data_IF_069423705461
#
_entry.id   IF_069423705461
#
_cell.length_a   1.000
_cell.length_b   1.000
_cell.length_c   1.000
_cell.angle_alpha   90.00
_cell.angle_beta   90.00
_cell.angle_gamma   90.00
#
_symmetry.space_group_name_H-M   'P 1'
#
loop_
_entity.id
_entity.type
_entity.pdbx_description
1 polymer ?
#
# COMPACT_ATOMS: atom_id res chain seq x y z
N UNK A 1 -14.76 -7.03 7.72
CA UNK A 1 -16.11 -6.34 8.94
C UNK A 1 -15.40 -7.03 10.05
N UNK A 2 -14.44 -7.87 10.26
CA UNK A 2 -13.63 -8.47 11.59
C UNK A 2 -12.62 -7.32 11.57
N UNK A 3 -11.59 -6.83 10.46
CA UNK A 3 -10.71 -5.55 10.67
C UNK A 3 -11.00 -4.70 11.52
N UNK A 4 -12.14 -3.85 11.70
CA UNK A 4 -12.57 -2.80 12.31
C UNK A 4 -13.21 -3.08 13.60
N UNK A 5 -13.18 -3.86 13.62
CA UNK A 5 -13.41 -4.63 15.70
C UNK A 5 -12.21 -4.52 16.38
N UNK A 6 -10.95 -4.55 15.66
CA UNK A 6 -9.80 -4.58 16.15
C UNK A 6 -9.23 -3.26 16.54
N UNK A 7 -9.74 -1.94 16.26
CA UNK A 7 -9.69 -0.91 16.30
C UNK A 7 -10.46 -0.14 17.16
N UNK A 8 -12.01 -0.43 17.46
CA UNK A 8 -13.01 -0.11 18.19
C UNK A 8 -12.44 0.11 19.74
N UNK A 9 -11.68 -0.43 20.43
CA UNK A 9 -11.36 -0.71 21.64
C UNK A 9 -9.97 -0.57 22.14
N UNK A 10 -9.41 0.27 21.28
CA UNK A 10 -7.95 0.53 21.80
C UNK A 10 -7.91 2.06 22.76
N UNK A 11 -8.97 2.39 23.31
CA UNK A 11 -9.44 3.44 24.67
C UNK A 11 -8.95 3.30 25.61
N UNK A 12 -8.26 2.01 25.89
CA UNK A 12 -8.16 1.56 27.83
C UNK A 12 -6.98 0.35 27.59
N UNK A 13 -6.09 0.78 25.97
CA UNK A 13 -5.13 -0.39 26.27
C UNK A 13 -4.13 -0.12 27.08
N UNK A 14 -3.45 -0.95 27.65
CA UNK A 14 -2.23 -0.55 28.49
C UNK A 14 -0.73 -0.38 27.60
N UNK A 15 0.33 0.10 27.52
CA UNK A 15 1.39 0.41 26.56
C UNK A 15 2.07 -0.77 26.10
N UNK A 16 1.97 -2.11 26.91
CA UNK A 16 2.40 -3.45 26.85
C UNK A 16 1.65 -3.73 25.56
N UNK A 17 0.44 -3.98 26.43
CA UNK A 17 -0.15 -4.63 25.05
C UNK A 17 -0.49 -3.78 23.54
N UNK A 18 -0.23 -2.50 23.77
CA UNK A 18 -0.25 -1.83 22.52
C UNK A 18 0.80 -2.07 21.75
N UNK A 19 2.14 -1.90 22.49
CA UNK A 19 3.21 -2.67 21.98
C UNK A 19 2.79 -3.78 20.98
N UNK A 20 3.10 -5.08 21.56
CA UNK A 20 2.68 -6.17 21.12
C UNK A 20 1.73 -6.21 19.77
N UNK A 21 0.33 -5.52 20.04
CA UNK A 21 -0.71 -5.36 19.08
C UNK A 21 0.08 -4.69 18.13
N UNK A 22 0.98 -3.85 17.76
CA UNK A 22 1.60 -2.90 16.67
C UNK A 22 2.50 -3.71 16.60
N UNK A 23 3.47 -4.62 16.76
CA UNK A 23 4.04 -5.65 16.58
C UNK A 23 3.94 -6.51 15.83
N UNK A 24 2.70 -7.16 15.72
CA UNK A 24 1.58 -8.35 15.21
C UNK A 24 1.59 -7.62 13.83
N UNK A 25 0.83 -6.28 13.74
CA UNK A 25 0.92 -5.53 12.71
C UNK A 25 1.90 -5.57 11.64
N UNK A 26 3.19 -5.45 12.73
CA UNK A 26 4.40 -4.75 11.56
C UNK A 26 5.09 -6.18 11.15
N UNK A 27 5.08 -7.13 12.28
CA UNK A 27 5.08 -8.65 11.34
C UNK A 27 4.14 -8.96 10.36
N UNK A 28 3.34 -8.14 10.01
CA UNK A 28 2.41 -8.62 8.85
C UNK A 28 1.47 -9.82 9.39
N UNK A 29 1.69 -10.28 10.63
CA UNK A 29 0.82 -11.34 11.21
C UNK A 29 -1.57 -11.21 10.72
N UNK A 30 -1.40 -9.76 10.87
CA UNK A 30 -2.65 -9.01 10.76
C UNK A 30 -3.37 -9.47 9.05
N UNK A 31 -2.43 -9.49 8.35
CA UNK A 31 -2.53 -9.32 6.81
C UNK A 31 -2.26 -10.76 6.95
N UNK A 32 -1.49 -11.50 7.23
CA UNK A 32 -1.24 -12.86 6.49
C UNK A 32 -2.62 -13.56 6.68
N UNK A 33 -3.26 -13.53 8.11
CA UNK A 33 -4.32 -14.79 8.76
C UNK A 33 -5.53 -13.92 7.72
N UNK A 34 -5.44 -12.72 7.04
CA UNK A 34 -6.56 -11.98 5.87
C UNK A 34 -6.39 -12.92 4.96
N UNK A 35 -5.47 -13.59 4.24
CA UNK A 35 -4.97 -14.12 3.05
C UNK A 35 -3.86 -13.56 2.07
N UNK A 36 -2.98 -12.33 3.10
CA UNK A 36 -2.49 -11.01 2.23
C UNK A 36 -1.42 -11.30 2.59
N UNK A 37 -0.12 -11.74 1.50
CA UNK A 37 1.00 -12.06 1.88
C UNK A 37 1.76 -10.86 1.56
N UNK A 38 3.22 -10.47 1.79
CA UNK A 38 4.09 -8.85 1.13
C UNK A 38 3.38 -7.86 1.45
N UNK A 39 2.77 -7.77 2.15
CA UNK A 39 2.16 -6.53 2.36
C UNK A 39 3.05 -5.63 3.24
N UNK A 40 3.54 -5.91 4.96
CA UNK A 40 4.34 -5.99 5.78
C UNK A 40 5.02 -7.41 6.34
N UNK A 41 5.73 -7.46 6.46
CA UNK A 41 6.67 -8.38 6.77
C UNK A 41 8.28 -8.09 8.10
N UNK A 42 7.54 -7.49 8.85
CA UNK A 42 8.83 -7.20 9.75
C UNK A 42 9.77 -6.34 9.89
N UNK A 43 10.88 -5.86 10.66
CA UNK A 43 12.14 -5.45 11.03
C UNK A 43 12.59 -4.21 10.56
N UNK A 44 11.98 -4.01 9.15
CA UNK A 44 12.70 -2.50 9.52
C UNK A 44 12.63 -1.22 9.76
N UNK A 45 11.23 -1.38 10.36
CA UNK A 45 10.14 0.27 10.47
C UNK A 45 9.66 -0.31 12.23
N UNK A 46 10.05 -2.03 12.92
CA UNK A 46 9.49 -2.19 14.16
C UNK A 46 10.44 -1.89 15.35
N UNK A 47 11.40 -0.95 14.88
CA UNK A 47 12.55 -0.35 15.88
C UNK A 47 12.08 0.21 16.86
N UNK A 48 11.05 0.87 16.67
CA UNK A 48 10.41 1.49 18.20
C UNK A 48 9.26 0.96 18.82
N UNK A 49 9.28 -0.65 18.48
CA UNK A 49 8.57 -1.35 19.36
C UNK A 49 9.42 -1.89 20.17
N UNK A 50 10.43 -1.32 19.95
CA UNK A 50 11.60 -2.11 20.75
C UNK A 50 11.77 -2.05 22.75
N UNK A 51 12.07 -2.99 23.40
CA UNK A 51 11.84 -2.71 24.90
C UNK A 51 12.39 -1.82 25.30
N UNK A 52 13.67 -0.77 24.62
CA UNK A 52 14.71 -0.81 25.29
C UNK A 52 14.06 1.01 24.84
N UNK A 53 13.18 1.15 23.83
CA UNK A 53 12.42 2.38 23.13
C UNK A 53 11.45 2.79 23.75
N UNK A 54 10.70 1.71 24.16
CA UNK A 54 8.94 1.77 24.40
C UNK A 54 9.05 2.32 25.34
N UNK A 55 8.22 3.45 25.63
CA UNK A 55 8.02 4.09 26.68
C UNK A 55 6.22 4.46 26.96
N UNK A 56 5.59 4.68 28.15
CA UNK A 56 4.53 5.46 28.08
C UNK A 56 4.40 6.77 27.45
N UNK A 57 5.09 7.47 27.11
CA UNK A 57 5.16 8.63 26.32
C UNK A 57 5.06 7.66 24.68
N UNK A 58 5.66 7.01 24.25
CA UNK A 58 5.92 6.48 22.54
C UNK A 58 4.24 5.84 22.79
N UNK A 59 3.49 5.03 23.73
CA UNK A 59 2.64 4.57 23.50
C UNK A 59 1.35 5.57 23.28
N UNK A 60 1.79 6.56 24.25
CA UNK A 60 0.62 7.93 23.93
C UNK A 60 0.41 8.35 23.09
N UNK A 61 1.72 8.90 22.33
CA UNK A 61 1.72 9.66 21.06
C UNK A 61 0.94 8.84 20.46
N UNK A 62 1.60 7.10 20.15
CA UNK A 62 1.15 6.66 19.03
C UNK A 62 -0.96 6.45 19.41
N UNK A 63 -1.32 6.42 20.33
CA UNK A 63 -2.84 6.01 20.95
C UNK A 63 -3.06 7.33 19.86
N UNK A 64 -2.90 8.78 20.49
CA UNK A 64 -3.49 10.17 19.66
C UNK A 64 -3.14 9.62 18.11
N UNK A 65 -2.43 9.32 17.75
CA UNK A 65 -2.21 8.85 15.99
C UNK A 65 -3.45 7.97 16.02
N UNK A 66 -3.68 7.15 16.46
CA UNK A 66 -4.95 5.97 16.14
C UNK A 66 -6.48 7.08 16.31
N UNK A 67 -6.34 7.75 17.30
CA UNK A 67 -7.38 8.72 17.55
C UNK A 67 -7.97 9.33 16.41
N UNK A 68 -7.02 10.00 16.03
CA UNK A 68 -7.12 10.85 14.84
C UNK A 68 -7.19 10.70 13.71
N UNK A 69 -6.81 9.20 13.58
CA UNK A 69 -7.25 8.43 12.32
C UNK A 69 -8.59 7.83 12.23
N UNK A 70 -9.11 6.92 13.55
CA UNK A 70 -10.38 7.00 13.55
C UNK A 70 -11.41 7.85 13.26
N UNK A 71 -11.12 9.32 13.44
CA UNK A 71 -12.16 10.63 13.28
C UNK A 71 -12.34 10.73 11.40
N UNK A 72 -11.56 10.16 10.56
CA UNK A 72 -11.34 10.45 9.34
C UNK A 72 -12.28 8.97 8.93
N UNK A 73 -13.24 9.29 8.28
CA UNK A 73 -14.15 8.28 7.22
C UNK A 73 -13.43 7.60 6.20
N UNK A 74 -13.72 6.30 6.10
CA UNK A 74 -12.65 5.26 5.36
C UNK A 74 -13.37 5.61 3.81
N UNK A 75 -13.98 6.50 3.87
CA UNK A 75 -15.10 6.68 2.31
C UNK A 75 -14.64 6.87 1.42
N UNK A 76 -13.17 7.44 1.32
CA UNK A 76 -11.92 7.49 -0.10
C UNK A 76 -11.74 6.14 -0.50
N UNK A 77 -12.11 4.91 -0.34
CA UNK A 77 -12.21 3.42 -0.47
C UNK A 77 -13.52 3.90 -1.20
N UNK A 78 -14.19 4.17 -1.34
CA UNK A 78 -15.88 3.87 -2.26
C UNK A 78 -15.18 4.44 -3.42
N UNK A 79 -14.67 5.67 -3.59
CA UNK A 79 -14.21 6.00 -5.05
C UNK A 79 -13.14 5.93 -5.71
N UNK A 80 -12.32 5.23 -4.83
CA UNK A 80 -11.33 4.13 -6.08
C UNK A 80 -10.10 4.47 -6.89
N UNK A 81 -10.25 5.92 -7.34
CA UNK A 81 -8.71 5.64 -7.98
C UNK A 81 -7.77 7.36 -7.38
N UNK A 82 -8.45 8.09 -6.96
CA UNK A 82 -8.03 9.60 -6.15
C UNK A 82 -7.21 9.30 -5.24
N UNK A 83 -7.65 8.06 -4.34
CA UNK A 83 -7.10 8.31 -2.84
C UNK A 83 -5.31 7.63 -3.05
N UNK A 84 -4.91 7.14 -4.08
CA UNK A 84 -3.78 6.75 -4.26
C UNK A 84 -2.50 7.40 -4.06
N UNK A 85 -2.84 8.57 -4.70
CA UNK A 85 -2.43 9.96 -4.33
C UNK A 85 -1.85 10.35 -3.30
N UNK A 86 -3.27 10.54 -1.69
CA UNK A 86 -2.72 10.66 -0.58
C UNK A 86 -1.53 9.83 -0.06
N UNK A 87 -1.63 8.60 -0.09
CA UNK A 87 -0.25 8.01 0.61
C UNK A 87 1.22 8.45 -0.33
N UNK A 88 1.31 8.77 -1.39
CA UNK A 88 2.51 9.39 -2.27
C UNK A 88 2.57 11.01 -1.34
N UNK A 89 1.79 11.54 -1.78
CA UNK A 89 1.64 12.98 -1.09
C UNK A 89 2.10 12.51 0.39
N UNK A 90 1.57 11.63 1.39
CA UNK A 90 2.13 11.71 3.05
C UNK A 90 3.20 11.04 3.09
N UNK A 91 3.81 10.63 1.73
CA UNK A 91 5.37 10.45 1.69
C UNK A 91 5.99 11.54 1.16
N UNK A 92 5.59 12.61 0.76
CA UNK A 92 6.15 13.38 -0.04
C UNK A 92 6.98 14.82 1.43
N UNK A 93 5.48 14.71 2.16
CA UNK A 93 5.40 15.89 3.09
C UNK A 93 6.17 15.08 3.78
N UNK A 94 6.42 13.69 4.49
CA UNK A 94 6.78 13.05 6.02
C UNK A 94 8.81 13.20 5.51
N UNK A 95 9.54 13.05 4.33
CA UNK A 95 10.02 13.08 4.13
C UNK A 95 10.74 14.53 3.37
N UNK A 96 11.45 15.04 4.15
CA UNK A 96 12.31 16.15 3.55
C UNK A 96 13.20 16.14 2.05
N UNK A 97 12.80 17.13 1.14
CA UNK A 97 13.36 16.80 -0.04
C UNK A 97 14.77 16.95 -0.51
N UNK A 98 15.28 17.17 0.69
CA UNK A 98 17.29 17.01 0.76
C UNK A 98 17.78 15.51 0.91
N UNK A 99 16.82 14.94 1.76
CA UNK A 99 16.42 12.84 1.79
C UNK A 99 16.45 12.67 0.53
N UNK A 100 15.39 12.86 0.43
CA UNK A 100 15.16 12.73 -1.16
C UNK A 100 15.76 12.58 -2.32
N UNK A 101 16.10 13.75 -2.19
CA UNK A 101 17.28 13.78 -3.57
C UNK A 101 18.30 13.02 -3.48
N UNK A 102 18.96 13.30 -2.07
CA UNK A 102 20.26 12.75 -1.95
C UNK A 102 20.39 10.99 -2.05
N UNK A 103 19.03 10.36 -2.37
CA UNK A 103 18.68 9.06 -2.57
C UNK A 103 18.65 8.92 -4.13
N UNK A 104 18.39 9.99 -4.97
CA UNK A 104 17.96 10.10 -5.91
C UNK A 104 16.83 9.73 -6.63
N UNK A 105 15.97 10.41 -5.18
CA UNK A 105 14.02 10.00 -5.42
C UNK A 105 14.01 11.18 -6.34
N UNK A 106 13.16 11.18 -7.40
CA UNK A 106 12.54 12.14 -7.60
C UNK A 106 10.94 11.65 -8.50
N UNK A 107 10.58 12.61 -7.71
CA UNK A 107 8.60 12.19 -7.75
C UNK A 107 8.48 12.49 -9.73
N UNK A 108 7.71 11.57 -10.24
CA UNK A 108 6.83 11.77 -11.06
C UNK A 108 5.84 11.74 -10.93
N UNK A 109 5.06 12.87 -11.57
CA UNK A 109 3.52 13.20 -11.48
C UNK A 109 2.88 12.54 -12.24
N UNK A 110 1.46 12.11 -11.82
CA UNK A 110 0.22 10.76 -11.58
C UNK A 110 0.58 10.80 -13.70
N UNK A 111 -0.29 12.14 -13.87
CA UNK A 111 -0.43 12.50 -15.32
C UNK A 111 0.24 12.17 -16.07
N UNK A 112 2.27 12.24 -15.89
CA UNK A 112 3.23 12.13 -16.63
C UNK A 112 3.22 10.15 -16.84
N UNK A 113 2.84 9.49 -15.43
CA UNK A 113 2.85 7.58 -15.61
C UNK A 113 1.94 7.69 -16.92
N UNK A 114 0.69 8.11 -16.27
CA UNK A 114 -0.25 7.73 -17.29
C UNK A 114 -0.03 7.89 -18.63
N UNK A 115 0.40 8.87 -19.22
CA UNK A 115 1.12 9.11 -20.73
C UNK A 115 2.15 8.39 -20.67
N UNK A 116 3.23 8.07 -20.18
CA UNK A 116 3.98 6.95 -20.78
C UNK A 116 3.57 5.52 -20.64
N UNK A 117 2.97 5.08 -19.54
CA UNK A 117 2.21 3.78 -19.52
C UNK A 117 1.29 3.85 -21.03
N UNK A 118 0.58 5.05 -21.53
CA UNK A 118 -0.25 4.63 -22.66
C UNK A 118 0.28 4.95 -23.78
N UNK A 119 1.60 5.93 -24.21
CA UNK A 119 2.11 5.85 -25.14
C UNK A 119 3.11 4.59 -25.63
N UNK A 120 3.44 3.79 -24.67
CA UNK A 120 4.33 2.74 -24.44
C UNK A 120 3.37 1.47 -25.14
N UNK A 121 1.88 1.00 -24.82
CA UNK A 121 0.56 0.22 -25.41
C UNK A 121 0.70 0.38 -26.16
N UNK A 122 1.00 2.13 -27.04
CA UNK A 122 0.69 1.66 -28.37
C UNK A 122 1.37 0.99 -29.74
N UNK A 123 2.83 0.69 -28.84
CA UNK A 123 3.66 -0.75 -29.78
C UNK A 123 3.58 -1.43 -29.41
N UNK A 124 2.25 -2.11 -28.30
CA UNK A 124 2.15 -3.32 -28.23
C UNK A 124 1.45 -3.99 -29.43
N UNK A 125 1.69 -5.25 -29.71
CA UNK A 125 0.72 -6.16 -30.54
C UNK A 125 -1.04 -6.38 -29.90
N UNK A 126 -0.82 -6.40 -28.64
CA UNK A 126 -2.15 -6.86 -27.88
C UNK A 126 -1.84 -6.70 -26.68
N UNK A 127 -3.14 -6.03 -25.40
CA UNK A 127 -3.34 -5.81 -24.48
C UNK A 127 -2.41 -6.81 -23.42
N UNK A 128 -2.32 -7.37 -23.60
CA UNK A 128 -1.76 -8.91 -22.67
C UNK A 128 -0.20 -8.89 -22.44
N UNK A 129 0.10 -7.27 -21.62
CA UNK A 129 1.34 -7.09 -21.51
C UNK A 129 1.98 -7.69 -19.59
N UNK A 130 3.07 -8.03 -19.52
CA UNK A 130 3.41 -8.09 -18.03
C UNK A 130 4.60 -6.16 -18.27
N UNK A 131 4.31 -6.06 -17.06
CA UNK A 131 5.24 -4.65 -16.75
C UNK A 131 5.98 -5.22 -15.67
N UNK A 132 7.37 -4.79 -15.38
CA UNK A 132 8.14 -4.49 -13.83
C UNK A 132 8.35 -2.88 -14.10
N UNK A 133 8.50 -2.59 -13.11
CA UNK A 133 9.15 -1.02 -12.73
C UNK A 133 10.17 -1.30 -11.46
N UNK A 134 11.64 -1.24 -12.20
CA UNK A 134 13.09 -1.96 -11.82
C UNK A 134 12.93 -0.45 -10.45
N UNK A 135 12.45 0.67 -10.75
CA UNK A 135 12.88 1.61 -9.53
C UNK A 135 11.85 2.44 -9.32
N UNK A 136 10.60 1.63 -8.65
CA UNK A 136 9.16 2.12 -8.47
C UNK A 136 9.15 3.52 -7.59
N UNK A 137 9.87 3.65 -6.85
CA UNK A 137 9.68 4.59 -6.09
C UNK A 137 8.61 3.79 -4.96
N UNK A 138 7.67 4.79 -4.76
CA UNK A 138 6.08 5.02 -4.13
C UNK A 138 4.64 4.56 -4.92
N UNK A 139 5.52 3.91 -6.14
CA UNK A 139 4.62 3.26 -6.91
C UNK A 139 3.95 3.81 -8.27
N UNK A 140 4.46 4.82 -8.02
CA UNK A 140 3.44 6.14 -9.32
C UNK A 140 3.22 5.25 -10.56
N UNK A 141 4.18 4.83 -11.27
CA UNK A 141 4.39 3.93 -12.70
C UNK A 141 3.63 2.31 -12.28
N UNK A 142 3.39 2.03 -11.29
CA UNK A 142 2.62 0.40 -10.71
C UNK A 142 1.12 0.84 -10.86
N UNK A 143 0.92 2.23 -10.32
CA UNK A 143 -0.63 2.52 -9.92
C UNK A 143 -0.82 2.68 -11.01
N UNK A 144 -0.63 3.40 -12.09
CA UNK A 144 -0.91 3.91 -13.65
C UNK A 144 -0.83 2.37 -14.54
N UNK A 145 -0.21 1.20 -13.97
CA UNK A 145 -0.55 0.41 -15.09
C UNK A 145 -1.84 -0.50 -14.22
N UNK A 146 -2.04 -0.41 -13.05
CA UNK A 146 -3.22 -1.23 -12.69
C UNK A 146 -4.37 -0.33 -12.72
N UNK A 147 -4.95 0.78 -12.79
CA UNK A 147 -5.20 1.87 -13.30
C UNK A 147 -5.81 1.85 -15.07
N UNK A 148 -4.49 1.19 -16.04
CA UNK A 148 -4.96 1.13 -17.35
C UNK A 148 -5.59 -0.38 -17.42
N UNK A 149 -5.14 -1.50 -16.36
CA UNK A 149 -5.59 -2.74 -16.48
C UNK A 149 -7.32 -2.77 -16.22
N UNK A 150 -7.25 -2.19 -15.34
CA UNK A 150 -8.88 -1.76 -14.70
C UNK A 150 -9.58 -1.17 -16.06
N UNK A 151 -9.12 -0.30 -16.83
CA UNK A 151 -9.94 0.75 -17.51
C UNK A 151 -10.79 1.26 -17.24
N UNK A 152 -11.88 1.67 -18.19
CA UNK A 152 -13.10 2.29 -17.57
C UNK A 152 -14.20 1.05 -16.47
N UNK A 153 -13.97 0.25 -16.39
CA UNK A 153 -14.65 -1.13 -15.51
C UNK A 153 -15.20 -0.81 -13.64
N UNK A 154 -16.42 -0.45 -13.96
CA UNK A 154 -17.15 -0.09 -12.63
C UNK A 154 -17.07 -1.27 -12.20
N UNK A 155 -15.59 -1.38 -10.95
CA UNK A 155 -15.57 -2.18 -10.20
C UNK A 155 -16.48 -2.75 -9.07
N UNK A 156 -17.66 -2.12 -8.76
CA UNK A 156 -18.68 -2.27 -7.44
C UNK A 156 -19.68 -3.17 -8.38
N UNK A 157 -19.85 -2.58 -9.86
CA UNK A 157 -20.76 -3.69 -9.98
C UNK A 157 -20.61 -4.66 -10.99
N UNK A 158 -18.88 -5.23 -10.88
CA UNK A 158 -18.41 -6.18 -11.35
C UNK A 158 -18.71 -7.22 -10.66
N UNK A 159 -19.24 -9.24 -11.20
CA UNK A 159 -19.37 -9.93 -10.94
C UNK A 159 -18.01 -10.56 -9.89
N UNK A 160 -18.26 -11.59 -8.99
CA UNK A 160 -17.19 -11.71 -8.25
C UNK A 160 -15.97 -12.39 -9.00
N UNK A 161 -16.33 -13.91 -9.87
CA UNK A 161 -15.96 -14.03 -10.95
C UNK A 161 -15.04 -13.37 -11.89
N UNK A 162 -15.55 -12.18 -12.32
CA UNK A 162 -14.84 -10.84 -13.17
C UNK A 162 -13.63 -10.61 -12.09
N UNK A 163 -14.12 -10.31 -10.81
CA UNK A 163 -13.23 -9.82 -10.15
C UNK A 163 -11.86 -10.49 -9.83
N UNK A 164 -12.46 -11.81 -9.38
CA UNK A 164 -11.35 -12.36 -8.94
C UNK A 164 -10.17 -12.59 -10.43
N UNK A 165 -10.53 -12.55 -12.03
CA UNK A 165 -10.33 -12.95 -13.19
C UNK A 165 -9.10 -11.66 -13.33
N UNK A 166 -9.94 -10.11 -13.11
CA UNK A 166 -9.39 -9.06 -13.20
C UNK A 166 -7.95 -9.36 -11.63
N UNK A 167 -8.06 -9.65 -10.60
CA UNK A 167 -6.94 -9.38 -9.52
C UNK A 167 -6.19 -9.82 -10.50
N UNK A 168 -6.29 -11.14 -10.81
CA UNK A 168 -5.09 -12.20 -11.47
C UNK A 168 -4.59 -11.83 -12.06
N UNK A 169 -4.85 -11.37 -13.09
CA UNK A 169 -4.29 -10.06 -14.19
C UNK A 169 -3.63 -9.13 -13.42
N UNK A 170 -4.38 -8.61 -12.43
CA UNK A 170 -3.36 -7.32 -12.00
C UNK A 170 -2.29 -7.96 -11.09
N UNK A 171 -2.06 -8.85 -10.74
CA UNK A 171 -0.99 -9.72 -9.88
C UNK A 171 0.23 -10.06 -11.19
N UNK A 172 -0.64 -10.83 -11.28
CA UNK A 172 0.79 -12.10 -12.65
C UNK A 172 1.52 -10.63 -13.40
N UNK A 173 0.90 -9.62 -13.61
CA UNK A 173 1.42 -8.81 -14.80
C UNK A 173 2.03 -7.24 -14.16
N UNK A 174 1.93 -7.18 -12.95
CA UNK A 174 2.34 -5.80 -12.83
C UNK A 174 3.54 -6.37 -11.56
N UNK A 175 4.76 -5.40 -11.57
CA UNK A 175 5.82 -5.62 -10.68
C UNK A 175 6.28 -4.77 -10.23
N UNK A 176 7.03 -4.43 -9.22
CA UNK A 176 7.61 -3.53 -8.87
C UNK A 176 8.55 -3.86 -7.69
N UNK A 177 10.12 -2.90 -7.94
CA UNK A 177 11.02 -3.39 -7.31
C UNK A 177 11.95 -1.96 -6.76
N UNK A 178 12.27 -1.58 -5.70
CA UNK A 178 13.07 -0.30 -4.95
C UNK A 178 14.12 -0.40 -4.06
N UNK A 179 14.78 0.00 -4.21
CA UNK A 179 15.81 0.04 -2.96
C UNK A 179 15.36 0.66 -1.65
N UNK A 180 15.01 1.62 -1.47
CA UNK A 180 14.58 2.53 -0.74
C UNK A 180 13.23 1.56 -0.33
N UNK A 181 13.58 0.49 1.58
CA UNK A 181 12.52 0.09 2.06
C UNK A 181 11.01 1.16 2.50
N UNK A 182 10.90 2.15 2.60
CA UNK A 182 10.09 3.38 2.61
C UNK A 182 9.24 3.68 1.55
N UNK A 183 9.92 3.40 0.62
CA UNK A 183 9.57 3.94 -0.61
C UNK A 183 8.61 2.42 -1.40
N UNK A 184 9.32 1.54 -0.99
CA UNK A 184 9.21 0.01 -1.14
C UNK A 184 7.27 0.05 -0.20
N UNK A 185 7.40 0.55 1.15
CA UNK A 185 6.02 0.21 1.77
C UNK A 185 5.14 1.25 1.10
N UNK A 186 5.25 2.09 1.12
CA UNK A 186 4.47 3.50 0.51
C UNK A 186 3.87 2.91 -1.10
N UNK A 187 4.50 2.48 -1.58
CA UNK A 187 3.88 1.21 -3.23
C UNK A 187 3.40 0.09 -2.66
N UNK A 188 3.59 -0.89 -1.66
CA UNK A 188 2.66 -2.13 -1.31
C UNK A 188 1.25 -1.64 -0.59
N UNK A 189 1.40 -0.29 -0.11
CA UNK A 189 0.02 -0.04 0.61
C UNK A 189 -0.23 0.52 -0.57
N UNK A 190 0.08 1.40 -1.57
CA UNK A 190 -0.98 1.39 -2.35
C UNK A 190 -1.61 0.80 -3.67
N UNK A 191 -0.41 -0.43 -3.56
CA UNK A 191 -0.95 -1.63 -4.53
C UNK A 191 -2.22 -2.26 -3.99
N UNK A 192 -1.89 -2.27 -2.60
CA UNK A 192 -2.94 -2.96 -1.95
C UNK A 192 -4.89 -2.19 -1.70
N UNK A 193 -4.53 -0.97 -1.50
CA UNK A 193 -5.50 0.34 -1.34
C UNK A 193 -5.63 -0.35 -3.19
N UNK A 194 -5.66 0.04 -3.73
CA UNK A 194 -5.82 0.12 -5.13
C UNK A 194 -6.25 -1.38 -5.81
N UNK A 195 -6.05 -2.70 -5.27
CA UNK A 195 -6.77 -3.93 -5.49
C UNK A 195 -7.80 -4.53 -4.36
N UNK A 196 -8.04 -3.66 -3.34
CA UNK A 196 -8.85 -4.28 -1.95
C UNK A 196 -10.25 -4.13 -2.67
N UNK A 197 -10.74 -3.53 -3.59
CA UNK A 197 -12.57 -3.84 -3.83
C UNK A 197 -12.46 -4.57 -4.54
N UNK A 198 -11.44 -5.65 -5.30
CA UNK A 198 -11.25 -6.83 -6.28
C UNK A 198 -11.50 -7.82 -5.19
N UNK A 199 -10.43 -7.90 -4.12
CA UNK A 199 -10.57 -8.67 -3.26
C UNK A 199 -11.52 -9.72 -2.12
N UNK A 200 -11.82 -10.71 -2.36
CA UNK A 200 -13.22 -11.27 -1.36
C UNK A 200 -12.69 -11.92 -0.54
N UNK A 201 -11.91 -13.42 -0.79
CA UNK A 201 -11.29 -14.47 -0.33
C UNK A 201 -9.85 -15.44 -0.88
N UNK A 202 -8.92 -14.86 -1.28
CA UNK A 202 -7.86 -14.87 -2.46
C UNK A 202 -7.21 -14.92 -1.26
N UNK A 203 -6.42 -15.78 -1.44
CA UNK A 203 -4.78 -15.55 -1.02
C UNK A 203 -4.24 -14.76 -1.82
N UNK A 204 -3.30 -13.68 -1.55
CA UNK A 204 -2.91 -12.77 -2.31
C UNK A 204 -1.19 -12.75 -2.34
N UNK A 205 -0.11 -12.01 -2.77
CA UNK A 205 1.17 -11.70 -2.79
C UNK A 205 1.14 -10.64 -3.23
N UNK A 206 1.40 -9.65 -2.35
CA UNK A 206 1.75 -8.13 -3.34
C UNK A 206 3.08 -8.17 -3.88
N UNK A 207 3.12 -7.89 -5.86
CA UNK A 207 4.28 -8.12 -6.00
C UNK A 207 5.25 -6.73 -6.00
N UNK A 208 5.31 -6.47 -4.88
CA UNK A 208 6.57 -4.93 -4.97
C UNK A 208 7.42 -5.42 -4.04
N UNK A 209 8.89 -5.41 -4.05
CA UNK A 209 10.05 -6.40 -3.84
C UNK A 209 11.25 -5.47 -3.31
N UNK A 210 11.52 -5.23 -2.25
CA UNK A 210 12.68 -4.77 -2.19
C UNK A 210 14.00 -5.73 -2.40
N UNK A 211 14.66 -4.75 -3.55
CA UNK A 211 16.06 -5.08 -3.63
C UNK A 211 16.64 -3.97 -4.67
N UNK A 212 17.54 -4.50 -5.41
CA UNK A 212 18.33 -4.05 -6.40
C UNK A 212 18.94 -4.75 -7.47
#
# INVERSE_FOLDING_TARGET
NKDIEYFSDLSNIDADTLRQFIQHIEDGYVFQTGGIRNLLEGDFFSWYCSESIWTDEEAGIILKIINLLEGYSLSFYRHGYNTIDIFIDLYMEIMPSEVRHSLGEYFTPSWLADYVVRESKKNLENDDFTAIDPCCGSGVFVMSLIRNIIGNKDIVSLKESEKEKLLKSILERVKGVDINPLSVLTAKVCFYISIKPLISNQDIEIPIYLGD
#
